data_IF_557101037264
#
_entry.id   IF_557101037264
#
_cell.length_a   1.000
_cell.length_b   1.000
_cell.length_c   1.000
_cell.angle_alpha   90.00
_cell.angle_beta   90.00
_cell.angle_gamma   90.00
#
_symmetry.space_group_name_H-M   'P 1'
#
loop_
_entity.id
_entity.type
_entity.pdbx_description
1 polymer ?
2 water ?
#
# COMPACT_ATOMS: atom_id res chain seq x y z
N UNK A 1 23.53 -2.69 -2.69
CA UNK A 1 24.54 -1.66 -2.84
C UNK A 1 24.11 -0.32 -2.21
N UNK A 2 22.89 0.19 -2.51
CA UNK A 2 22.51 1.38 -1.74
C UNK A 2 22.42 1.05 -0.26
N UNK A 3 23.03 1.88 0.59
CA UNK A 3 23.17 1.51 1.99
C UNK A 3 21.86 1.56 2.77
N UNK A 4 20.94 2.41 2.34
CA UNK A 4 19.69 2.58 3.07
C UNK A 4 18.58 3.03 2.16
N UNK A 5 17.40 3.23 2.72
CA UNK A 5 16.27 3.54 1.90
C UNK A 5 16.40 4.86 1.13
N UNK A 6 16.98 5.88 1.76
CA UNK A 6 17.18 7.17 1.09
C UNK A 6 18.05 7.02 -0.14
N UNK A 7 19.06 6.14 -0.07
CA UNK A 7 19.93 5.93 -1.22
C UNK A 7 19.21 5.11 -2.28
N UNK A 8 18.38 4.17 -1.84
CA UNK A 8 17.66 3.28 -2.77
C UNK A 8 16.65 4.09 -3.60
N UNK A 9 15.95 5.01 -2.93
CA UNK A 9 14.98 5.84 -3.62
C UNK A 9 15.19 7.28 -3.19
N UNK A 10 16.02 7.99 -3.96
CA UNK A 10 16.28 9.39 -3.65
C UNK A 10 15.06 10.26 -3.79
N UNK A 11 15.09 11.41 -3.13
CA UNK A 11 14.00 12.38 -3.19
C UNK A 11 13.51 12.59 -4.64
N UNK A 12 14.42 12.79 -5.57
CA UNK A 12 14.03 13.13 -6.93
C UNK A 12 13.26 11.96 -7.57
N UNK A 13 13.61 10.75 -7.18
CA UNK A 13 12.96 9.56 -7.76
C UNK A 13 11.53 9.44 -7.21
N UNK A 14 11.39 9.57 -5.90
CA UNK A 14 10.08 9.60 -5.24
C UNK A 14 9.19 10.68 -5.88
N UNK A 15 9.76 11.87 -6.08
CA UNK A 15 8.94 12.98 -6.58
C UNK A 15 8.60 12.78 -8.07
N UNK A 16 9.47 12.10 -8.81
CA UNK A 16 9.11 11.75 -10.20
C UNK A 16 7.99 10.71 -10.28
N UNK A 17 8.04 9.73 -9.40
CA UNK A 17 7.01 8.72 -9.35
C UNK A 17 5.68 9.35 -8.97
N UNK A 18 5.71 10.14 -7.89
CA UNK A 18 4.49 10.76 -7.40
C UNK A 18 4.42 12.22 -7.89
N UNK A 19 4.39 12.36 -9.21
CA UNK A 19 4.67 13.62 -9.89
C UNK A 19 3.55 14.64 -9.77
N UNK A 20 2.30 14.19 -9.61
CA UNK A 20 1.20 15.13 -9.62
C UNK A 20 0.49 15.24 -8.29
N UNK A 21 1.02 14.60 -7.26
CA UNK A 21 0.29 14.57 -5.96
C UNK A 21 0.09 15.96 -5.37
N UNK A 22 0.97 16.92 -5.72
CA UNK A 22 0.88 18.27 -5.15
C UNK A 22 0.22 19.25 -6.12
N UNK A 23 -0.43 18.71 -7.15
CA UNK A 23 -1.13 19.57 -8.07
C UNK A 23 -2.40 20.15 -7.41
N UNK A 24 -2.86 21.28 -7.95
CA UNK A 24 -3.99 21.97 -7.36
C UNK A 24 -5.24 21.12 -7.25
N UNK A 25 -5.41 20.14 -8.14
CA UNK A 25 -6.60 19.31 -8.13
C UNK A 25 -6.58 18.23 -7.06
N UNK A 26 -5.43 18.03 -6.40
CA UNK A 26 -5.33 16.96 -5.40
C UNK A 26 -5.63 17.45 -3.99
N UNK A 27 -6.67 16.88 -3.37
CA UNK A 27 -7.00 17.42 -2.05
C UNK A 27 -5.92 17.22 -1.01
N UNK A 28 -5.02 16.27 -1.21
CA UNK A 28 -3.97 16.06 -0.21
C UNK A 28 -2.68 16.83 -0.53
N UNK A 29 -2.74 17.76 -1.48
CA UNK A 29 -1.52 18.46 -1.88
C UNK A 29 -0.77 19.06 -0.68
N UNK A 30 0.55 18.86 -0.67
CA UNK A 30 1.43 19.31 0.40
C UNK A 30 1.53 18.34 1.58
N UNK A 31 0.70 17.30 1.58
CA UNK A 31 0.69 16.42 2.74
C UNK A 31 1.75 15.33 2.71
N UNK A 32 1.81 14.57 1.62
CA UNK A 32 2.70 13.43 1.60
C UNK A 32 4.12 13.84 1.27
N UNK A 33 4.99 13.92 2.26
CA UNK A 33 6.37 14.32 1.96
C UNK A 33 7.32 13.14 1.87
N UNK A 34 8.38 13.33 1.10
CA UNK A 34 9.44 12.34 1.07
C UNK A 34 10.04 12.13 2.46
N UNK A 35 10.22 13.22 3.20
CA UNK A 35 10.83 13.11 4.51
C UNK A 35 9.98 12.20 5.40
N UNK A 36 8.66 12.33 5.30
CA UNK A 36 7.80 11.49 6.14
C UNK A 36 7.87 10.03 5.75
N UNK A 37 8.00 9.74 4.44
CA UNK A 37 8.16 8.37 3.99
C UNK A 37 9.43 7.73 4.55
N UNK A 38 10.56 8.43 4.44
CA UNK A 38 11.81 7.90 4.95
C UNK A 38 11.71 7.76 6.48
N UNK A 39 11.22 8.79 7.16
CA UNK A 39 11.13 8.69 8.65
C UNK A 39 10.21 7.53 9.09
N UNK A 40 9.08 7.35 8.40
CA UNK A 40 8.13 6.30 8.78
C UNK A 40 8.74 4.91 8.60
N UNK A 41 9.54 4.75 7.54
CA UNK A 41 10.10 3.43 7.22
C UNK A 41 11.00 2.93 8.32
N UNK A 42 11.56 3.84 9.14
CA UNK A 42 12.35 3.39 10.28
C UNK A 42 11.62 2.48 11.26
N UNK A 43 10.30 2.59 11.30
CA UNK A 43 9.55 1.76 12.25
C UNK A 43 9.54 0.29 11.78
N UNK A 44 9.91 0.07 10.52
CA UNK A 44 9.92 -1.30 9.93
C UNK A 44 11.19 -1.48 9.15
N UNK A 45 12.29 -1.74 9.85
CA UNK A 45 13.58 -1.62 9.21
C UNK A 45 13.86 -2.60 8.06
N UNK A 46 13.13 -3.71 7.98
CA UNK A 46 13.40 -4.61 6.84
C UNK A 46 12.67 -4.17 5.56
N UNK A 47 11.75 -3.20 5.68
CA UNK A 47 11.02 -2.67 4.50
C UNK A 47 11.97 -1.99 3.52
N UNK A 48 12.03 -2.49 2.29
CA UNK A 48 12.95 -1.95 1.31
C UNK A 48 14.40 -2.31 1.57
N UNK A 49 14.63 -3.18 2.56
CA UNK A 49 15.97 -3.60 2.94
C UNK A 49 16.12 -5.10 2.97
N UNK A 50 15.24 -5.79 2.24
CA UNK A 50 15.24 -7.24 2.21
C UNK A 50 15.55 -7.71 0.81
N UNK A 51 16.59 -8.52 0.66
CA UNK A 51 16.92 -9.08 -0.64
C UNK A 51 17.98 -8.23 -1.33
N UNK A 52 18.26 -8.56 -2.59
CA UNK A 52 19.26 -7.83 -3.34
C UNK A 52 18.68 -6.51 -3.85
N UNK A 53 19.49 -5.72 -4.53
CA UNK A 53 19.06 -4.38 -4.93
C UNK A 53 17.78 -4.40 -5.77
N UNK A 54 17.70 -5.31 -6.74
CA UNK A 54 16.52 -5.40 -7.61
C UNK A 54 15.28 -5.73 -6.81
N UNK A 55 15.41 -6.63 -5.85
CA UNK A 55 14.29 -7.04 -5.03
C UNK A 55 13.82 -5.90 -4.13
N UNK A 56 14.78 -5.17 -3.58
CA UNK A 56 14.44 -4.02 -2.74
C UNK A 56 13.69 -2.97 -3.58
N UNK A 57 14.17 -2.70 -4.78
CA UNK A 57 13.47 -1.74 -5.64
C UNK A 57 12.08 -2.27 -6.01
N UNK A 58 11.98 -3.57 -6.37
CA UNK A 58 10.68 -4.13 -6.69
C UNK A 58 9.74 -3.98 -5.51
N UNK A 59 10.25 -4.14 -4.28
CA UNK A 59 9.36 -3.98 -3.13
C UNK A 59 8.85 -2.55 -3.01
N UNK A 60 9.75 -1.59 -3.17
CA UNK A 60 9.32 -0.20 -3.03
C UNK A 60 8.36 0.16 -4.17
N UNK A 61 8.62 -0.31 -5.40
CA UNK A 61 7.70 -0.08 -6.52
C UNK A 61 6.33 -0.71 -6.22
N UNK A 62 6.34 -1.89 -5.61
CA UNK A 62 5.08 -2.56 -5.35
C UNK A 62 4.31 -1.83 -4.24
N UNK A 63 5.03 -1.38 -3.21
CA UNK A 63 4.38 -0.63 -2.17
C UNK A 63 3.81 0.68 -2.69
N UNK A 64 4.62 1.41 -3.44
CA UNK A 64 4.12 2.65 -4.02
C UNK A 64 3.03 2.39 -5.03
N UNK A 65 3.09 1.26 -5.74
CA UNK A 65 2.06 1.01 -6.73
C UNK A 65 0.72 0.75 -6.10
N UNK A 66 0.71 -0.09 -5.07
CA UNK A 66 -0.56 -0.46 -4.42
C UNK A 66 -1.14 0.76 -3.74
N UNK A 67 -0.30 1.51 -3.03
CA UNK A 67 -0.81 2.67 -2.30
C UNK A 67 -1.17 3.79 -3.27
N UNK A 68 -0.44 3.92 -4.39
CA UNK A 68 -0.87 4.85 -5.40
C UNK A 68 -2.29 4.54 -5.87
N UNK A 69 -2.59 3.25 -6.16
CA UNK A 69 -3.94 2.93 -6.54
C UNK A 69 -4.98 3.34 -5.50
N UNK A 70 -4.69 3.06 -4.21
CA UNK A 70 -5.63 3.36 -3.15
C UNK A 70 -5.94 4.85 -3.07
N UNK A 71 -5.00 5.67 -3.53
CA UNK A 71 -5.15 7.12 -3.37
C UNK A 71 -5.14 7.84 -4.71
N UNK A 72 -5.41 7.13 -5.80
CA UNK A 72 -5.24 7.76 -7.11
C UNK A 72 -6.26 8.86 -7.45
N UNK A 73 -5.76 9.89 -8.12
CA UNK A 73 -6.61 10.90 -8.75
C UNK A 73 -6.58 10.86 -10.25
N UNK A 74 -6.07 9.76 -10.79
CA UNK A 74 -5.93 9.64 -12.24
C UNK A 74 -7.22 9.51 -13.03
N UNK A 75 -7.09 9.75 -14.33
CA UNK A 75 -8.13 9.50 -15.32
C UNK A 75 -7.41 9.22 -16.65
N UNK A 76 -8.11 8.61 -17.65
CA UNK A 76 -7.38 8.14 -18.82
C UNK A 76 -6.60 9.23 -19.57
N UNK A 77 -7.16 10.42 -19.70
CA UNK A 77 -6.45 11.47 -20.40
C UNK A 77 -5.69 12.41 -19.48
N UNK A 78 -5.41 11.97 -18.26
CA UNK A 78 -4.65 12.80 -17.31
C UNK A 78 -3.26 13.12 -17.84
N UNK A 79 -2.73 14.33 -17.53
CA UNK A 79 -1.35 14.61 -17.97
C UNK A 79 -0.39 13.57 -17.39
N UNK A 80 0.47 13.06 -18.28
CA UNK A 80 1.48 12.05 -17.99
C UNK A 80 0.83 10.67 -17.75
N UNK A 81 -0.45 10.55 -18.06
CA UNK A 81 -1.15 9.29 -17.88
C UNK A 81 -1.67 9.02 -16.48
N UNK A 82 -2.56 8.04 -16.37
CA UNK A 82 -3.16 7.73 -15.06
C UNK A 82 -2.18 7.21 -14.01
N UNK A 83 -0.99 6.76 -14.41
CA UNK A 83 -0.07 6.19 -13.42
C UNK A 83 0.95 7.23 -12.96
N UNK A 84 0.63 8.52 -13.15
CA UNK A 84 1.42 9.61 -12.55
C UNK A 84 0.60 10.33 -11.47
N UNK A 85 -0.58 9.79 -11.14
CA UNK A 85 -1.52 10.51 -10.26
C UNK A 85 -1.81 9.81 -8.96
N UNK A 86 -0.84 9.05 -8.47
CA UNK A 86 -0.96 8.44 -7.16
C UNK A 86 -0.90 9.50 -6.04
N UNK A 87 -1.40 9.13 -4.87
CA UNK A 87 -1.22 9.95 -3.65
C UNK A 87 -1.88 11.30 -3.78
N UNK A 88 -3.00 11.33 -4.46
CA UNK A 88 -3.75 12.55 -4.72
C UNK A 88 -4.68 12.88 -3.56
N UNK A 89 -5.17 11.85 -2.86
CA UNK A 89 -5.97 12.15 -1.69
C UNK A 89 -5.53 11.39 -0.47
N UNK A 90 -6.09 11.79 0.67
CA UNK A 90 -5.68 11.19 1.92
C UNK A 90 -6.88 10.66 2.73
N UNK A 91 -8.07 11.24 2.56
CA UNK A 91 -9.29 10.69 3.21
C UNK A 91 -10.28 10.15 2.16
N UNK A 92 -10.87 9.01 2.48
CA UNK A 92 -11.99 8.45 1.70
C UNK A 92 -12.98 9.57 1.37
N UNK A 93 -13.43 9.63 0.13
CA UNK A 93 -14.24 10.77 -0.32
C UNK A 93 -15.52 10.98 0.51
N UNK A 94 -16.23 9.90 0.77
CA UNK A 94 -17.44 9.99 1.57
C UNK A 94 -17.23 9.27 2.89
N UNK A 95 -17.55 9.94 4.01
CA UNK A 95 -17.28 9.31 5.31
C UNK A 95 -18.30 8.24 5.68
N UNK A 96 -17.82 7.23 6.43
CA UNK A 96 -18.70 6.26 7.07
C UNK A 96 -18.05 5.92 8.40
N UNK A 97 -18.80 5.24 9.24
CA UNK A 97 -18.32 4.94 10.57
C UNK A 97 -17.17 3.94 10.55
N UNK A 98 -17.37 2.88 9.79
CA UNK A 98 -16.43 1.73 9.81
C UNK A 98 -16.11 1.30 11.22
N UNK A 99 -17.19 0.97 11.94
CA UNK A 99 -17.09 0.58 13.35
C UNK A 99 -17.72 -0.79 13.53
N UNK A 100 -16.93 -1.73 14.05
CA UNK A 100 -17.42 -3.04 14.46
C UNK A 100 -16.82 -3.28 15.84
N UNK A 101 -17.57 -2.98 16.91
CA UNK A 101 -16.94 -2.88 18.24
C UNK A 101 -16.69 -4.22 18.91
N UNK A 102 -15.49 -4.42 19.43
CA UNK A 102 -15.19 -5.58 20.31
C UNK A 102 -14.53 -5.13 21.61
N UNK A 103 -14.51 -6.02 22.63
CA UNK A 103 -13.81 -5.61 23.85
C UNK A 103 -12.35 -5.21 23.58
N UNK A 104 -11.66 -5.95 22.72
CA UNK A 104 -10.28 -5.62 22.35
C UNK A 104 -10.16 -4.30 21.61
N UNK A 105 -11.00 -4.11 20.60
CA UNK A 105 -10.99 -2.88 19.83
C UNK A 105 -12.35 -2.22 19.84
N UNK A 106 -12.54 -1.32 20.80
CA UNK A 106 -13.78 -0.57 20.87
C UNK A 106 -13.84 0.44 19.74
N UNK A 107 -14.98 1.13 19.65
CA UNK A 107 -15.11 2.28 18.77
C UNK A 107 -15.22 3.52 19.65
N UNK A 108 -14.38 4.51 19.45
CA UNK A 108 -14.47 5.69 20.30
C UNK A 108 -15.67 6.50 19.84
N UNK A 109 -16.55 6.89 20.76
CA UNK A 109 -17.73 7.62 20.31
C UNK A 109 -17.28 8.90 19.60
N UNK A 110 -17.90 9.24 18.48
CA UNK A 110 -17.51 10.49 17.82
C UNK A 110 -16.41 10.29 16.78
N UNK A 111 -15.84 9.10 16.74
CA UNK A 111 -14.75 8.86 15.76
C UNK A 111 -15.24 8.00 14.63
N UNK A 112 -14.60 8.21 13.50
CA UNK A 112 -14.93 7.44 12.27
C UNK A 112 -13.67 6.81 11.72
N UNK A 113 -13.78 5.58 11.22
CA UNK A 113 -12.60 4.82 10.81
C UNK A 113 -12.61 4.55 9.30
N UNK A 114 -13.09 5.53 8.54
CA UNK A 114 -13.03 5.46 7.07
C UNK A 114 -11.58 5.48 6.58
N UNK A 115 -11.40 5.24 5.29
CA UNK A 115 -10.05 5.11 4.74
C UNK A 115 -9.21 6.37 4.88
N UNK A 116 -7.99 6.17 5.36
CA UNK A 116 -7.07 7.31 5.47
C UNK A 116 -5.67 6.84 5.08
N UNK A 117 -4.92 7.76 4.49
CA UNK A 117 -3.49 7.51 4.26
C UNK A 117 -3.26 6.62 3.05
N UNK A 118 -2.00 6.21 2.85
CA UNK A 118 -1.62 5.57 1.57
C UNK A 118 -2.29 4.23 1.34
N UNK A 119 -2.61 3.47 2.40
CA UNK A 119 -3.24 2.18 2.13
C UNK A 119 -4.76 2.28 2.42
N UNK A 120 -5.23 3.49 2.73
CA UNK A 120 -6.65 3.68 3.02
C UNK A 120 -7.11 2.72 4.09
N UNK A 121 -6.35 2.73 5.20
CA UNK A 121 -6.64 1.86 6.33
C UNK A 121 -8.05 2.20 6.83
N UNK A 122 -8.84 1.16 7.13
CA UNK A 122 -10.26 1.30 7.46
C UNK A 122 -10.60 0.33 8.57
N UNK A 123 -11.59 0.73 9.40
CA UNK A 123 -12.22 -0.07 10.47
C UNK A 123 -11.48 0.09 11.79
N UNK A 124 -12.24 0.20 12.86
CA UNK A 124 -11.63 0.41 14.17
C UNK A 124 -10.63 -0.68 14.52
N UNK A 125 -10.90 -1.91 14.14
CA UNK A 125 -10.01 -2.98 14.57
C UNK A 125 -8.66 -2.91 13.82
N UNK A 126 -8.67 -2.35 12.61
CA UNK A 126 -7.38 -2.18 11.88
C UNK A 126 -6.62 -0.96 12.46
N UNK A 127 -7.32 0.14 12.63
CA UNK A 127 -6.69 1.28 13.30
C UNK A 127 -6.17 0.86 14.65
N UNK A 128 -6.94 0.08 15.40
CA UNK A 128 -6.48 -0.39 16.71
C UNK A 128 -5.20 -1.22 16.66
N UNK A 129 -5.16 -2.22 15.78
CA UNK A 129 -3.95 -3.04 15.68
C UNK A 129 -2.75 -2.22 15.23
N UNK A 130 -2.97 -1.34 14.25
CA UNK A 130 -1.91 -0.53 13.73
C UNK A 130 -1.35 0.37 14.84
N UNK A 131 -2.25 1.07 15.53
CA UNK A 131 -1.79 1.98 16.58
C UNK A 131 -1.01 1.25 17.66
N UNK A 132 -1.46 0.05 18.05
CA UNK A 132 -0.72 -0.71 19.04
C UNK A 132 0.69 -1.02 18.56
N UNK A 133 0.83 -1.26 17.28
CA UNK A 133 2.14 -1.63 16.72
C UNK A 133 3.05 -0.43 16.58
N UNK A 134 2.50 0.75 16.28
CA UNK A 134 3.39 1.90 16.02
C UNK A 134 3.41 2.89 17.18
N UNK A 135 2.64 2.64 18.27
CA UNK A 135 2.74 3.52 19.44
C UNK A 135 1.84 4.76 19.41
N UNK A 136 0.74 4.71 18.66
CA UNK A 136 -0.18 5.85 18.53
C UNK A 136 -1.58 5.37 18.88
N UNK A 137 -2.34 6.16 19.62
CA UNK A 137 -3.74 5.81 19.93
C UNK A 137 -4.65 6.17 18.77
N UNK A 138 -4.79 5.23 17.83
CA UNK A 138 -5.57 5.48 16.64
C UNK A 138 -7.03 5.06 16.85
N UNK A 139 -7.35 4.49 18.01
CA UNK A 139 -8.77 4.31 18.36
C UNK A 139 -9.39 5.66 18.72
N UNK A 140 -8.69 6.43 19.56
CA UNK A 140 -9.25 7.71 19.90
C UNK A 140 -8.91 8.81 18.91
N UNK A 141 -7.83 8.64 18.15
CA UNK A 141 -7.39 9.67 17.22
C UNK A 141 -7.08 9.14 15.85
N UNK A 142 -8.05 8.47 15.21
CA UNK A 142 -7.77 7.90 13.89
C UNK A 142 -7.40 8.93 12.82
N UNK A 143 -7.88 10.18 12.97
CA UNK A 143 -7.58 11.16 11.94
C UNK A 143 -6.12 11.59 11.93
N UNK A 144 -5.31 11.14 12.89
CA UNK A 144 -3.87 11.35 12.77
C UNK A 144 -3.30 10.74 11.52
N UNK A 145 -3.96 9.72 10.98
CA UNK A 145 -3.47 9.10 9.75
C UNK A 145 -3.63 10.07 8.58
N UNK A 146 -4.50 11.08 8.74
CA UNK A 146 -4.67 12.05 7.65
C UNK A 146 -4.08 13.43 7.97
N UNK A 147 -3.61 13.63 9.20
CA UNK A 147 -3.07 14.95 9.54
C UNK A 147 -1.57 14.93 9.86
N UNK A 148 -1.02 13.76 10.14
CA UNK A 148 0.43 13.65 10.40
C UNK A 148 1.02 12.69 9.36
N UNK A 149 1.86 13.18 8.43
CA UNK A 149 2.28 12.30 7.33
C UNK A 149 3.21 11.16 7.77
N UNK A 150 3.94 11.30 8.86
CA UNK A 150 4.73 10.18 9.32
C UNK A 150 3.79 9.10 9.88
N UNK A 151 2.78 9.47 10.66
CA UNK A 151 1.79 8.45 11.08
C UNK A 151 1.08 7.83 9.87
N UNK A 152 0.76 8.68 8.89
CA UNK A 152 0.14 8.17 7.65
C UNK A 152 0.99 7.12 6.99
N UNK A 153 2.26 7.42 6.72
CA UNK A 153 3.10 6.41 6.09
C UNK A 153 3.36 5.19 7.00
N UNK A 154 3.49 5.40 8.32
CA UNK A 154 3.62 4.26 9.23
C UNK A 154 2.41 3.34 9.16
N UNK A 155 1.22 3.89 8.97
CA UNK A 155 0.06 2.99 8.95
C UNK A 155 0.11 2.13 7.69
N UNK A 156 0.56 2.69 6.58
CA UNK A 156 0.59 1.89 5.35
C UNK A 156 1.73 0.87 5.37
N UNK A 157 2.89 1.24 5.91
CA UNK A 157 3.99 0.28 5.98
C UNK A 157 3.66 -0.78 7.01
N UNK A 158 2.99 -0.41 8.10
CA UNK A 158 2.48 -1.43 9.07
C UNK A 158 1.64 -2.46 8.29
N UNK A 159 0.68 -1.97 7.50
CA UNK A 159 -0.15 -2.95 6.82
C UNK A 159 0.69 -3.86 5.93
N UNK A 160 1.65 -3.27 5.23
CA UNK A 160 2.47 -3.97 4.23
C UNK A 160 3.29 -5.08 4.90
N UNK A 161 3.73 -4.81 6.13
CA UNK A 161 4.69 -5.66 6.83
C UNK A 161 4.07 -6.72 7.71
N UNK A 162 2.77 -6.64 7.93
CA UNK A 162 2.13 -7.42 8.99
C UNK A 162 1.31 -8.58 8.44
N UNK A 163 1.68 -9.81 8.79
CA UNK A 163 0.85 -10.95 8.39
C UNK A 163 -0.46 -10.95 9.17
N UNK A 164 -1.54 -11.38 8.52
CA UNK A 164 -2.81 -11.55 9.22
C UNK A 164 -3.38 -12.89 8.79
N UNK A 165 -3.03 -13.93 9.57
CA UNK A 165 -3.38 -15.29 9.21
C UNK A 165 -4.85 -15.36 8.77
N UNK A 166 -5.13 -16.07 7.66
CA UNK A 166 -4.19 -16.89 6.89
C UNK A 166 -3.28 -16.12 5.89
N UNK A 167 -3.37 -14.80 5.82
CA UNK A 167 -2.56 -14.09 4.84
C UNK A 167 -1.12 -13.92 5.31
N UNK A 168 -0.14 -14.15 4.41
CA UNK A 168 1.23 -13.71 4.70
C UNK A 168 1.28 -12.19 4.58
N UNK A 169 2.37 -11.56 5.01
CA UNK A 169 2.52 -10.16 4.71
C UNK A 169 2.81 -9.92 3.22
N UNK A 170 2.38 -8.74 2.74
CA UNK A 170 2.73 -8.32 1.40
C UNK A 170 4.24 -8.29 1.25
N UNK A 171 4.93 -7.81 2.26
CA UNK A 171 6.37 -7.84 2.29
C UNK A 171 6.97 -9.19 1.95
N UNK A 172 6.52 -10.22 2.63
CA UNK A 172 7.11 -11.55 2.49
C UNK A 172 6.79 -12.09 1.11
N UNK A 173 5.61 -11.76 0.60
CA UNK A 173 5.27 -12.24 -0.74
C UNK A 173 6.16 -11.59 -1.81
N UNK A 174 6.32 -10.26 -1.74
CA UNK A 174 6.98 -9.57 -2.83
C UNK A 174 8.50 -9.71 -2.76
N UNK A 175 9.05 -10.09 -1.61
CA UNK A 175 10.51 -10.25 -1.46
C UNK A 175 10.97 -11.72 -1.44
N UNK A 176 10.09 -12.60 -1.91
CA UNK A 176 10.40 -14.03 -2.05
C UNK A 176 10.75 -14.67 -0.72
N UNK A 177 10.15 -14.22 0.36
CA UNK A 177 10.33 -14.82 1.68
C UNK A 177 9.19 -15.78 1.98
N UNK A 178 8.19 -15.81 1.13
CA UNK A 178 7.01 -16.64 1.34
C UNK A 178 6.93 -17.67 0.24
N UNK A 179 6.77 -18.92 0.62
CA UNK A 179 6.57 -19.98 -0.36
C UNK A 179 5.16 -20.52 -0.17
N UNK A 180 4.43 -20.68 -1.27
CA UNK A 180 3.06 -21.22 -1.16
C UNK A 180 3.00 -22.65 -0.64
N UNK A 181 2.01 -22.95 0.18
CA UNK A 181 1.73 -24.34 0.50
C UNK A 181 1.07 -25.05 -0.68
N UNK A 182 0.90 -26.36 -0.57
CA UNK A 182 0.16 -27.10 -1.62
C UNK A 182 -1.27 -26.51 -1.78
N UNK A 183 -1.92 -26.17 -0.68
CA UNK A 183 -3.22 -25.52 -0.76
C UNK A 183 -3.15 -24.18 -1.46
N UNK A 184 -2.15 -23.38 -1.14
CA UNK A 184 -1.99 -22.08 -1.79
C UNK A 184 -1.81 -22.24 -3.30
N UNK A 185 -1.04 -23.25 -3.72
CA UNK A 185 -0.87 -23.53 -5.16
C UNK A 185 -2.22 -23.88 -5.80
N UNK A 186 -2.98 -24.74 -5.11
CA UNK A 186 -4.30 -25.09 -5.61
C UNK A 186 -5.24 -23.87 -5.72
N UNK A 187 -5.00 -22.88 -4.86
CA UNK A 187 -5.74 -21.61 -4.89
C UNK A 187 -5.16 -20.59 -5.86
N UNK A 188 -4.09 -20.94 -6.56
CA UNK A 188 -3.49 -20.05 -7.56
C UNK A 188 -2.64 -18.94 -6.95
N UNK A 189 -2.33 -19.05 -5.66
CA UNK A 189 -1.62 -17.97 -4.95
C UNK A 189 -0.13 -18.24 -5.10
N UNK A 190 0.50 -17.70 -6.14
CA UNK A 190 1.94 -17.89 -6.33
C UNK A 190 2.64 -16.56 -6.01
N UNK A 191 3.96 -16.59 -5.77
CA UNK A 191 4.62 -15.34 -5.37
C UNK A 191 4.56 -14.30 -6.49
N UNK A 192 4.20 -13.08 -6.13
CA UNK A 192 4.18 -12.03 -7.08
C UNK A 192 3.21 -10.94 -6.67
N UNK A 193 3.05 -9.96 -7.55
CA UNK A 193 2.21 -8.80 -7.26
C UNK A 193 0.74 -9.17 -7.14
N UNK A 194 0.30 -10.16 -7.93
CA UNK A 194 -1.10 -10.51 -7.84
C UNK A 194 -1.56 -11.03 -6.49
N UNK A 195 -0.71 -11.82 -5.85
CA UNK A 195 -1.03 -12.32 -4.51
C UNK A 195 -1.04 -11.17 -3.50
N UNK A 196 -0.22 -10.17 -3.72
CA UNK A 196 -0.30 -8.95 -2.89
C UNK A 196 -1.66 -8.24 -3.09
N UNK A 197 -2.12 -8.15 -4.35
CA UNK A 197 -3.43 -7.54 -4.55
C UNK A 197 -4.50 -8.34 -3.80
N UNK A 198 -4.38 -9.67 -3.86
CA UNK A 198 -5.33 -10.52 -3.14
C UNK A 198 -5.32 -10.20 -1.63
N UNK A 199 -4.11 -10.08 -1.06
CA UNK A 199 -4.01 -9.74 0.36
C UNK A 199 -4.71 -8.42 0.65
N UNK A 200 -4.57 -7.46 -0.27
CA UNK A 200 -5.13 -6.13 0.03
C UNK A 200 -6.64 -6.05 -0.16
N UNK A 201 -7.18 -6.64 -1.25
CA UNK A 201 -8.62 -6.45 -1.48
C UNK A 201 -9.20 -7.56 -2.32
N UNK A 202 -8.64 -8.76 -2.17
CA UNK A 202 -9.04 -9.87 -3.06
C UNK A 202 -10.50 -10.27 -2.95
N UNK A 203 -11.11 -10.11 -1.79
CA UNK A 203 -12.50 -10.52 -1.64
C UNK A 203 -13.40 -9.77 -2.61
N UNK A 204 -12.99 -8.59 -3.06
CA UNK A 204 -13.76 -7.87 -4.10
C UNK A 204 -13.11 -8.02 -5.49
N UNK A 205 -11.78 -7.98 -5.54
CA UNK A 205 -11.11 -7.78 -6.83
C UNK A 205 -10.58 -9.01 -7.51
N UNK A 206 -10.45 -10.12 -6.76
CA UNK A 206 -9.77 -11.30 -7.30
C UNK A 206 -10.68 -12.45 -7.61
N UNK A 207 -10.19 -13.32 -8.52
CA UNK A 207 -10.95 -14.50 -8.89
C UNK A 207 -12.12 -14.24 -9.82
N UNK A 208 -12.24 -13.03 -10.36
CA UNK A 208 -13.43 -12.64 -11.17
C UNK A 208 -13.06 -12.22 -12.60
N UNK A 209 -11.85 -12.60 -13.04
CA UNK A 209 -11.39 -12.22 -14.37
C UNK A 209 -10.88 -10.80 -14.35
N UNK A 210 -10.62 -10.25 -15.52
CA UNK A 210 -10.00 -8.92 -15.56
C UNK A 210 -10.82 -7.87 -14.83
N UNK A 211 -10.14 -7.03 -14.06
CA UNK A 211 -10.82 -6.08 -13.20
C UNK A 211 -10.10 -4.77 -13.31
N UNK A 212 -10.82 -3.66 -13.54
CA UNK A 212 -10.19 -2.36 -13.75
C UNK A 212 -9.41 -1.86 -12.52
N UNK A 213 -9.80 -2.28 -11.32
CA UNK A 213 -9.05 -1.86 -10.11
C UNK A 213 -7.68 -2.54 -10.09
N UNK A 214 -7.68 -3.82 -10.43
CA UNK A 214 -6.44 -4.59 -10.48
C UNK A 214 -5.56 -4.05 -11.60
N UNK A 215 -6.15 -3.75 -12.77
CA UNK A 215 -5.36 -3.19 -13.87
C UNK A 215 -4.69 -1.89 -13.44
N UNK A 216 -5.41 -1.09 -12.65
CA UNK A 216 -4.81 0.19 -12.15
C UNK A 216 -3.65 -0.09 -11.17
N UNK A 217 -3.81 -1.07 -10.27
CA UNK A 217 -2.68 -1.48 -9.41
C UNK A 217 -1.47 -1.91 -10.20
N UNK A 218 -1.71 -2.72 -11.23
CA UNK A 218 -0.59 -3.17 -12.02
C UNK A 218 0.06 -2.06 -12.83
N UNK A 219 -0.73 -1.15 -13.38
CA UNK A 219 -0.14 -0.07 -14.17
C UNK A 219 0.79 0.81 -13.31
N UNK A 220 0.36 1.14 -12.09
CA UNK A 220 1.28 1.90 -11.25
C UNK A 220 2.56 1.12 -10.96
N UNK A 221 2.41 -0.16 -10.58
CA UNK A 221 3.60 -0.97 -10.30
C UNK A 221 4.56 -1.00 -11.48
N UNK A 222 4.03 -1.26 -12.70
CA UNK A 222 4.89 -1.28 -13.87
C UNK A 222 5.58 0.06 -14.13
N UNK A 223 4.84 1.16 -13.93
CA UNK A 223 5.42 2.50 -14.12
C UNK A 223 6.62 2.72 -13.18
N UNK A 224 6.48 2.31 -11.93
CA UNK A 224 7.53 2.53 -10.95
C UNK A 224 8.69 1.54 -11.16
N UNK A 225 8.40 0.30 -11.56
CA UNK A 225 9.47 -0.61 -11.88
C UNK A 225 10.25 -0.03 -13.06
N UNK A 226 9.53 0.51 -14.04
CA UNK A 226 10.21 1.06 -15.23
C UNK A 226 11.18 2.19 -14.81
N UNK A 227 10.71 3.05 -13.92
CA UNK A 227 11.57 4.15 -13.47
C UNK A 227 12.81 3.62 -12.75
N UNK A 228 12.63 2.58 -11.94
CA UNK A 228 13.74 1.95 -11.22
C UNK A 228 14.67 1.15 -12.13
N UNK A 229 14.15 0.73 -13.29
CA UNK A 229 14.92 -0.08 -14.24
C UNK A 229 14.93 -1.54 -13.80
N UNK A 230 13.83 -2.01 -13.21
CA UNK A 230 13.73 -3.42 -12.83
C UNK A 230 12.52 -4.07 -13.48
N UNK A 231 12.59 -5.38 -13.63
CA UNK A 231 11.45 -6.10 -14.20
C UNK A 231 10.33 -6.26 -13.17
N UNK A 232 9.18 -6.72 -13.67
CA UNK A 232 7.98 -6.76 -12.85
C UNK A 232 7.87 -8.05 -12.07
N UNK A 233 8.59 -9.09 -12.49
CA UNK A 233 8.31 -10.42 -11.97
C UNK A 233 7.11 -11.01 -12.70
N UNK A 234 6.72 -12.20 -12.25
CA UNK A 234 5.58 -12.93 -12.84
C UNK A 234 4.39 -12.91 -11.93
N UNK A 235 3.28 -13.53 -12.36
CA UNK A 235 2.08 -13.63 -11.52
C UNK A 235 1.59 -12.25 -11.08
N UNK A 236 1.36 -11.36 -12.06
CA UNK A 236 1.05 -9.96 -11.74
C UNK A 236 -0.42 -9.73 -11.40
N UNK A 237 -1.31 -10.59 -11.87
CA UNK A 237 -2.73 -10.45 -11.60
C UNK A 237 -3.25 -11.55 -10.67
N UNK A 238 -4.50 -11.41 -10.23
CA UNK A 238 -5.11 -12.41 -9.36
C UNK A 238 -6.43 -12.88 -9.98
N UNK A 239 -6.51 -12.81 -11.29
CA UNK A 239 -7.79 -12.96 -12.01
C UNK A 239 -8.40 -14.33 -11.88
N UNK A 240 -7.58 -15.37 -11.64
CA UNK A 240 -8.17 -16.68 -11.31
C UNK A 240 -7.76 -17.23 -9.96
N UNK A 241 -7.20 -16.38 -9.10
CA UNK A 241 -6.90 -16.84 -7.75
C UNK A 241 -8.17 -17.00 -6.93
N UNK A 242 -8.12 -17.87 -5.93
CA UNK A 242 -9.14 -17.83 -4.88
C UNK A 242 -8.84 -16.68 -3.93
N UNK A 243 -9.83 -15.83 -3.62
CA UNK A 243 -9.61 -14.80 -2.61
C UNK A 243 -9.22 -15.39 -1.26
N UNK A 244 -8.27 -14.71 -0.57
CA UNK A 244 -8.05 -15.02 0.82
C UNK A 244 -9.34 -14.71 1.56
N UNK A 245 -9.66 -15.50 2.57
CA UNK A 245 -10.79 -15.20 3.42
C UNK A 245 -10.63 -13.92 4.24
#
# INVERSE_FOLDING_TARGET
APSDLSALIPRATFDQMLKHRNDGACPARGFYTYDAFIAAARAFPSFGNTGDTATRKREIAAFLGQTSHETTGGWPSAPDGPYAWGYCFVREQNPSAYCSPTPQFPCASGQQYYGRGPIQISWNYNYGQCGNAIGVDLINNPDLVATDPVVSFKSAIWFWMTPQSPKPSSHDVITSQWTPSAADVAAGKLPGYGTVTNIINGGLECGRGQDSRVEDRIGFFKQYCDLFGVGYGNNLDCYSQAPFG
#
